data_IF_281031360044
#
_entry.id   IF_281031360044
#
_cell.length_a   1.000
_cell.length_b   1.000
_cell.length_c   1.000
_cell.angle_alpha   90.00
_cell.angle_beta   90.00
_cell.angle_gamma   90.00
#
_symmetry.space_group_name_H-M   'P 1'
#
loop_
_entity.id
_entity.type
_entity.pdbx_description
1 polymer ?
#
# COMPACT_ATOMS: atom_id res chain seq x y z
N UNK A 1 -13.54 20.07 -35.90
CA UNK A 1 -14.23 19.06 -35.91
C UNK A 1 -13.09 18.47 -37.02
N UNK A 2 -12.13 17.01 -36.54
CA UNK A 2 -11.86 16.65 -37.80
C UNK A 2 -12.62 15.66 -38.68
N UNK A 3 -12.23 16.01 -39.79
CA UNK A 3 -12.91 15.44 -41.29
C UNK A 3 -11.90 13.96 -41.34
N UNK A 4 -13.44 13.18 -41.11
CA UNK A 4 -13.03 11.29 -40.70
C UNK A 4 -13.28 11.40 -42.34
N UNK A 5 -12.39 10.70 -43.29
CA UNK A 5 -12.87 10.17 -44.69
C UNK A 5 -13.01 9.03 -43.94
N UNK A 6 -14.72 8.06 -44.01
CA UNK A 6 -14.81 6.93 -44.17
C UNK A 6 -14.84 6.53 -45.41
N UNK A 7 -14.06 4.96 -45.22
CA UNK A 7 -14.36 4.00 -46.30
C UNK A 7 -15.82 3.82 -46.72
N UNK A 8 -16.28 3.26 -47.81
CA UNK A 8 -18.09 2.58 -47.69
C UNK A 8 -17.94 1.25 -47.17
N UNK A 9 -16.46 0.58 -46.81
CA UNK A 9 -16.62 -0.48 -45.54
C UNK A 9 -16.83 -0.37 -44.04
N UNK A 10 -16.38 0.85 -43.85
CA UNK A 10 -16.48 1.68 -42.62
C UNK A 10 -18.16 1.60 -42.51
N UNK A 11 -18.85 2.75 -43.41
CA UNK A 11 -20.04 2.88 -42.89
C UNK A 11 -20.85 1.39 -42.97
N UNK A 12 -20.95 0.55 -43.74
CA UNK A 12 -21.30 -1.08 -43.69
C UNK A 12 -21.19 -1.30 -41.97
N UNK A 13 -20.08 -1.26 -41.63
CA UNK A 13 -20.08 -1.98 -40.14
C UNK A 13 -20.08 -0.87 -38.92
N UNK A 14 -20.41 0.35 -39.09
CA UNK A 14 -21.82 1.27 -38.49
C UNK A 14 -22.60 0.36 -38.76
N UNK A 15 -23.46 0.76 -39.39
CA UNK A 15 -24.80 -0.18 -39.92
C UNK A 15 -24.87 -1.37 -38.97
N UNK A 16 -23.86 -2.37 -39.04
CA UNK A 16 -23.51 -3.94 -38.55
C UNK A 16 -23.80 -3.48 -36.84
N UNK A 17 -22.66 -2.78 -36.49
CA UNK A 17 -22.43 -2.32 -35.12
C UNK A 17 -23.62 -1.39 -34.52
N UNK A 18 -24.84 -0.16 -35.17
CA UNK A 18 -25.87 0.09 -34.35
C UNK A 18 -26.53 -1.33 -34.53
N UNK A 19 -26.97 -1.96 -35.43
CA UNK A 19 -27.78 -3.33 -35.07
C UNK A 19 -27.44 -4.48 -34.03
N UNK A 20 -25.92 -4.59 -33.74
CA UNK A 20 -25.61 -5.41 -32.88
C UNK A 20 -25.29 -4.40 -31.16
N UNK A 21 -25.98 -3.16 -31.30
CA UNK A 21 -26.08 -2.48 -29.93
C UNK A 21 -27.41 -2.79 -29.92
N UNK A 22 -28.57 -2.59 -31.26
CA UNK A 22 -29.78 -3.07 -30.56
C UNK A 22 -30.60 -4.04 -29.87
N UNK A 23 -29.57 -4.96 -30.64
CA UNK A 23 -29.60 -6.72 -30.40
C UNK A 23 -28.87 -6.79 -28.41
N UNK A 24 -28.13 -6.54 -28.37
CA UNK A 24 -27.50 -6.49 -26.72
C UNK A 24 -28.06 -5.98 -26.34
N UNK A 25 -28.68 -4.40 -26.58
CA UNK A 25 -29.75 -3.62 -25.62
C UNK A 25 -30.92 -4.71 -25.26
N UNK A 26 -31.64 -5.47 -25.73
CA UNK A 26 -32.77 -6.70 -25.63
C UNK A 26 -32.59 -7.75 -24.95
N UNK A 27 -30.82 -8.39 -25.34
CA UNK A 27 -30.55 -9.11 -24.16
C UNK A 27 -30.19 -8.85 -22.64
N UNK A 28 -29.67 -7.68 -22.82
CA UNK A 28 -29.56 -7.13 -21.77
C UNK A 28 -31.06 -6.93 -21.05
N UNK A 29 -31.98 -6.23 -21.29
CA UNK A 29 -33.17 -6.34 -21.22
C UNK A 29 -34.23 -7.35 -20.74
N UNK A 30 -33.81 -8.38 -21.46
CA UNK A 30 -34.38 -10.00 -21.33
C UNK A 30 -33.72 -10.76 -20.44
N UNK A 31 -32.48 -10.37 -19.98
CA UNK A 31 -31.40 -10.78 -19.15
C UNK A 31 -32.19 -11.15 -17.61
N UNK A 32 -32.49 -11.99 -16.90
CA UNK A 32 -33.28 -11.81 -15.55
C UNK A 32 -31.83 -11.19 -14.94
N UNK A 33 -32.11 -10.10 -13.81
CA UNK A 33 -30.91 -9.38 -12.48
C UNK A 33 -30.52 -10.50 -12.02
N UNK A 34 -30.83 -11.33 -12.02
CA UNK A 34 -30.68 -13.06 -10.88
C UNK A 34 -29.78 -13.54 -11.62
N UNK A 35 -29.05 -13.10 -12.78
CA UNK A 35 -28.04 -13.86 -13.79
C UNK A 35 -26.90 -13.68 -12.38
N UNK A 36 -26.53 -14.93 -12.10
CA UNK A 36 -25.59 -15.52 -10.95
C UNK A 36 -23.90 -15.17 -11.69
N UNK A 37 -23.87 -14.18 -11.74
CA UNK A 37 -22.40 -13.87 -12.14
C UNK A 37 -21.41 -14.50 -11.22
N UNK A 38 -21.45 -14.68 -10.26
CA UNK A 38 -20.77 -15.32 -9.33
C UNK A 38 -20.49 -17.01 -9.94
N UNK A 39 -21.16 -17.47 -10.61
CA UNK A 39 -21.37 -18.83 -11.00
C UNK A 39 -20.53 -19.06 -12.07
N UNK A 40 -19.77 -17.95 -12.89
CA UNK A 40 -18.56 -18.10 -13.52
C UNK A 40 -17.37 -18.42 -13.29
N UNK A 41 -16.58 -19.77 -13.91
CA UNK A 41 -15.19 -19.69 -13.38
C UNK A 41 -14.27 -18.52 -13.25
N UNK A 42 -14.24 -17.74 -14.21
CA UNK A 42 -13.53 -16.45 -14.01
C UNK A 42 -14.39 -15.61 -13.10
N UNK A 43 -15.24 -15.48 -12.47
CA UNK A 43 -15.95 -14.72 -11.43
C UNK A 43 -15.18 -15.01 -10.21
N UNK A 44 -14.88 -16.70 -9.76
CA UNK A 44 -14.98 -17.27 -8.70
C UNK A 44 -13.27 -17.85 -8.89
N UNK A 45 -12.52 -17.24 -10.08
CA UNK A 45 -10.76 -17.49 -9.73
C UNK A 45 -10.71 -15.83 -9.44
N UNK A 46 -11.25 -14.62 -10.02
CA UNK A 46 -11.19 -13.62 -8.70
C UNK A 46 -11.69 -13.25 -7.78
N UNK A 47 -12.27 -13.94 -7.36
CA UNK A 47 -12.71 -14.11 -5.85
C UNK A 47 -11.77 -14.74 -5.02
N UNK A 48 -11.03 -16.13 -5.80
CA UNK A 48 -10.55 -16.77 -4.81
C UNK A 48 -9.15 -15.55 -5.23
N UNK A 49 -8.49 -15.21 -6.27
CA UNK A 49 -7.21 -14.00 -5.51
C UNK A 49 -7.24 -13.14 -5.07
N UNK A 50 -8.67 -12.43 -5.48
CA UNK A 50 -8.84 -10.67 -4.60
C UNK A 50 -9.65 -11.23 -3.67
N UNK A 51 -10.14 -11.71 -2.61
CA UNK A 51 -11.17 -12.45 -1.53
C UNK A 51 -11.04 -10.80 -1.12
N UNK A 52 -12.40 -10.09 -0.05
CA UNK A 52 -12.66 -9.35 0.29
C UNK A 52 -12.28 -9.01 1.45
N UNK A 53 -12.34 -10.74 2.17
CA UNK A 53 -11.52 -10.88 3.20
C UNK A 53 -11.04 -12.23 3.60
N UNK A 54 -9.81 -12.25 4.28
CA UNK A 54 -9.60 -13.74 4.36
C UNK A 54 -9.54 -13.90 6.35
N UNK A 55 -9.53 -14.77 6.91
CA UNK A 55 -9.64 -14.94 8.82
C UNK A 55 -8.33 -15.94 8.95
N UNK A 56 -7.46 -15.83 9.84
CA UNK A 56 -6.54 -16.52 9.96
C UNK A 56 -6.63 -16.53 11.98
N UNK A 57 -5.94 -17.04 12.30
CA UNK A 57 -5.35 -17.66 13.80
C UNK A 57 -3.90 -17.26 13.88
N UNK A 58 -3.17 -16.78 14.77
CA UNK A 58 -2.46 -16.57 15.04
C UNK A 58 -1.47 -17.98 15.87
N UNK A 59 -0.54 -18.09 15.05
CA UNK A 59 0.14 -19.62 15.00
C UNK A 59 1.43 -18.89 15.93
N UNK A 60 2.21 -18.23 15.65
CA UNK A 60 3.28 -17.66 16.09
C UNK A 60 2.92 -16.43 16.40
N UNK A 61 4.01 -15.92 17.39
CA UNK A 61 4.75 -14.39 17.69
C UNK A 61 6.13 -13.95 18.33
N UNK A 62 7.12 -13.96 17.25
CA UNK A 62 8.66 -13.46 17.08
C UNK A 62 8.45 -11.81 17.37
N UNK A 63 9.08 -11.78 18.69
CA UNK A 63 9.58 -10.09 19.41
C UNK A 63 10.94 -10.39 18.44
N UNK A 64 10.63 -9.04 17.94
CA UNK A 64 12.09 -8.67 17.25
C UNK A 64 13.07 -7.34 17.75
N UNK A 65 14.23 -7.12 17.46
CA UNK A 65 14.65 -5.67 17.65
C UNK A 65 14.91 -4.99 19.48
N UNK A 66 14.22 -4.09 19.74
CA UNK A 66 14.40 -3.93 21.08
C UNK A 66 12.82 -4.08 21.82
N UNK A 67 12.23 -4.95 20.97
CA UNK A 67 10.94 -5.32 21.42
C UNK A 67 9.99 -4.70 21.10
N UNK A 68 10.11 -3.74 20.40
CA UNK A 68 9.47 -2.79 19.55
C UNK A 68 8.32 -3.37 18.40
N UNK A 69 9.08 -4.43 17.74
CA UNK A 69 8.77 -4.79 16.43
C UNK A 69 8.49 -6.40 16.89
N UNK A 70 7.16 -6.62 16.02
CA UNK A 70 6.97 -8.27 16.13
C UNK A 70 6.39 -8.48 15.29
N UNK A 71 6.62 -10.15 14.62
CA UNK A 71 6.58 -10.79 13.12
C UNK A 71 5.43 -11.47 13.60
N UNK A 72 4.14 -11.76 13.43
CA UNK A 72 2.69 -12.59 13.80
C UNK A 72 3.29 -13.61 12.41
N UNK A 73 3.08 -14.94 12.66
CA UNK A 73 2.63 -16.04 11.47
C UNK A 73 1.26 -16.28 11.57
N UNK A 74 0.48 -16.23 10.60
CA UNK A 74 -1.01 -16.51 10.66
C UNK A 74 -1.26 -17.50 9.77
N UNK A 75 -1.67 -18.69 10.24
CA UNK A 75 -2.64 -19.67 9.32
C UNK A 75 -3.78 -19.24 9.20
N UNK A 76 -4.71 -19.93 8.12
CA UNK A 76 -5.68 -20.03 7.60
C UNK A 76 -6.46 -20.31 8.71
N UNK A 77 -8.01 -19.99 8.89
CA UNK A 77 -9.12 -20.71 9.86
C UNK A 77 -9.92 -21.86 9.29
N UNK A 78 -10.17 -21.91 7.61
CA UNK A 78 -10.61 -22.62 6.67
C UNK A 78 -9.33 -23.26 6.16
N UNK A 79 -9.30 -24.58 5.55
CA UNK A 79 -7.94 -25.53 5.09
C UNK A 79 -7.83 -25.17 3.57
N UNK A 80 -8.36 -23.91 3.46
CA UNK A 80 -7.67 -23.23 2.05
C UNK A 80 -6.62 -22.69 2.40
N UNK A 81 -5.93 -22.26 0.88
CA UNK A 81 -4.16 -21.57 1.05
C UNK A 81 -4.82 -20.28 0.96
N UNK A 82 -4.39 -19.44 1.44
CA UNK A 82 -4.19 -17.74 1.91
C UNK A 82 -4.21 -17.41 0.49
N UNK A 83 -4.98 -16.10 -0.22
CA UNK A 83 -4.73 -15.89 -1.48
C UNK A 83 -3.23 -15.52 -1.78
N UNK A 84 -2.79 -16.02 -3.07
CA UNK A 84 -1.70 -15.92 -3.85
C UNK A 84 -1.15 -13.95 -3.50
N UNK A 85 -0.32 -13.71 -3.60
CA UNK A 85 0.30 -12.22 -3.00
C UNK A 85 1.77 -12.65 -3.90
N UNK A 86 2.17 -11.55 -4.75
CA UNK A 86 3.63 -10.64 -5.11
C UNK A 86 4.63 -10.29 -4.03
N UNK A 87 5.52 -11.00 -4.09
CA UNK A 87 6.32 -10.13 -2.38
C UNK A 87 6.51 -8.79 -2.57
N UNK A 88 6.48 -8.32 -1.53
CA UNK A 88 5.92 -6.45 -1.11
C UNK A 88 4.97 -6.14 -1.45
N UNK A 89 3.61 -6.93 -2.11
CA UNK A 89 2.41 -6.90 -1.68
C UNK A 89 1.95 -6.48 -0.13
N UNK A 90 0.92 -5.88 0.44
CA UNK A 90 0.54 -5.71 1.58
C UNK A 90 -1.12 -6.65 1.52
N UNK A 91 -1.87 -6.82 2.78
CA UNK A 91 -2.89 -6.48 3.23
C UNK A 91 -3.66 -5.74 4.11
N UNK A 92 -4.95 -5.33 4.10
CA UNK A 92 -5.43 -4.37 4.90
C UNK A 92 -5.96 -5.10 6.43
N UNK A 93 -5.23 -5.11 7.47
CA UNK A 93 -5.92 -5.45 8.63
C UNK A 93 -7.27 -4.78 9.14
N UNK A 94 -7.86 -5.74 9.70
CA UNK A 94 -9.58 -4.72 10.27
C UNK A 94 -9.49 -5.13 11.42
N UNK A 95 -9.74 -4.42 11.97
CA UNK A 95 -9.66 -4.92 13.87
C UNK A 95 -10.88 -3.82 14.58
N UNK A 96 -11.67 -4.20 14.99
CA UNK A 96 -13.14 -3.47 15.80
C UNK A 96 -12.49 -3.03 17.70
N UNK A 97 -12.42 -1.83 17.72
CA UNK A 97 -11.51 -1.36 18.74
C UNK A 97 -12.77 -0.50 19.13
N UNK A 98 -12.94 -0.84 20.65
CA UNK A 98 -14.37 0.50 21.05
C UNK A 98 -15.47 0.42 20.08
N UNK A 99 -15.90 -0.57 19.58
CA UNK A 99 -16.78 -0.11 18.56
C UNK A 99 -16.76 0.22 17.30
N UNK A 100 -15.62 0.52 17.24
CA UNK A 100 -14.93 1.45 16.07
C UNK A 100 -14.34 0.38 15.34
N UNK A 101 -14.60 0.43 13.69
CA UNK A 101 -13.83 -0.50 12.54
C UNK A 101 -12.57 0.44 12.67
N UNK A 102 -11.38 -0.10 12.40
CA UNK A 102 -9.87 0.55 12.25
C UNK A 102 -9.09 -0.54 11.25
N UNK A 103 -9.10 0.25 10.07
CA UNK A 103 -8.55 -0.25 9.15
C UNK A 103 -7.08 0.03 8.48
N UNK A 104 -5.93 -0.87 8.45
CA UNK A 104 -4.70 -0.37 8.38
C UNK A 104 -3.92 -1.27 7.24
N UNK A 105 -3.19 -0.70 6.16
CA UNK A 105 -2.43 -1.93 5.31
C UNK A 105 -1.13 -2.00 6.15
N UNK A 106 -1.31 -3.99 6.18
CA UNK A 106 0.55 -4.50 6.30
C UNK A 106 0.67 -4.87 5.65
N UNK A 107 2.14 -4.79 5.51
CA UNK A 107 3.34 -5.62 4.34
C UNK A 107 3.13 -6.81 4.78
N UNK A 108 3.08 -7.72 3.89
CA UNK A 108 3.35 -9.40 3.63
C UNK A 108 4.68 -9.40 4.25
N UNK A 109 5.10 -9.77 4.84
CA UNK A 109 7.05 -10.26 5.50
C UNK A 109 7.20 -11.32 5.71
N UNK A 110 6.68 -12.17 4.67
CA UNK A 110 7.26 -13.09 3.95
C UNK A 110 7.44 -13.50 2.83
N UNK A 111 7.60 -14.52 2.15
CA UNK A 111 7.61 -15.45 0.64
C UNK A 111 6.64 -15.60 0.10
N UNK A 112 5.79 -15.46 -1.14
CA UNK A 112 4.93 -16.42 -1.42
C UNK A 112 4.49 -17.79 -1.53
N UNK A 113 5.78 -18.17 -1.27
CA UNK A 113 5.80 -19.96 -1.09
C UNK A 113 5.17 -20.23 -0.30
N UNK A 114 5.05 -19.29 1.17
CA UNK A 114 4.78 -19.72 2.23
C UNK A 114 2.77 -19.96 2.76
N UNK A 115 2.43 -19.52 1.35
CA UNK A 115 1.13 -19.51 1.24
C UNK A 115 0.92 -20.84 0.71
N UNK A 116 1.65 -21.97 0.16
CA UNK A 116 1.49 -23.37 0.10
C UNK A 116 1.01 -24.08 1.39
N UNK A 117 2.01 -23.21 2.24
CA UNK A 117 1.62 -23.70 4.00
C UNK A 117 0.42 -23.57 4.24
N UNK A 118 -0.41 -23.02 4.03
CA UNK A 118 -2.01 -22.25 4.47
C UNK A 118 -1.56 -20.82 5.53
N UNK A 119 -0.02 -20.60 5.41
CA UNK A 119 0.45 -19.35 6.26
C UNK A 119 0.81 -17.90 5.41
N UNK A 120 0.42 -17.07 6.45
CA UNK A 120 1.19 -15.86 5.88
C UNK A 120 1.88 -15.33 7.20
N UNK A 121 3.03 -14.34 7.31
CA UNK A 121 3.33 -13.35 7.89
C UNK A 121 3.60 -11.53 7.89
N UNK A 122 3.07 -11.28 9.13
CA UNK A 122 2.73 -9.51 9.35
C UNK A 122 3.93 -9.40 10.59
N UNK A 123 4.29 -8.46 9.92
CA UNK A 123 5.89 -7.71 11.22
C UNK A 123 5.27 -6.47 11.25
N UNK A 124 4.80 -6.27 12.71
CA UNK A 124 4.29 -4.50 13.18
C UNK A 124 5.15 -4.15 13.76
N UNK A 125 5.59 -2.87 13.64
CA UNK A 125 6.24 -2.08 14.80
C UNK A 125 5.80 -1.00 15.68
N UNK A 126 5.35 -1.44 16.73
CA UNK A 126 4.82 -0.48 17.71
C UNK A 126 5.27 1.02 17.34
N UNK A 127 4.05 2.02 16.93
CA UNK A 127 4.71 3.71 16.74
C UNK A 127 3.83 4.24 17.87
N UNK A 128 5.12 4.95 18.59
CA UNK A 128 4.60 5.19 20.22
C UNK A 128 3.61 6.53 20.31
N UNK A 129 3.50 7.17 18.75
CA UNK A 129 2.50 8.37 19.06
C UNK A 129 1.35 7.86 17.97
N UNK A 130 0.07 8.19 18.50
CA UNK A 130 -1.32 8.24 17.54
C UNK A 130 -1.68 6.78 16.52
N UNK A 131 -0.93 5.60 17.14
CA UNK A 131 -0.95 4.47 16.20
C UNK A 131 -1.94 3.56 16.64
N UNK A 132 -2.86 4.05 16.83
CA UNK A 132 -3.84 3.17 17.57
C UNK A 132 -3.41 1.66 17.27
N UNK A 133 -3.72 1.41 15.83
CA UNK A 133 -3.60 -0.29 15.84
C UNK A 133 -2.27 -0.63 15.94
N UNK A 134 -1.33 -0.50 15.87
CA UNK A 134 -0.17 -1.10 16.26
C UNK A 134 -0.15 -1.20 17.63
N UNK A 135 -0.38 0.08 18.39
CA UNK A 135 -0.44 -0.20 20.28
C UNK A 135 -1.42 -1.30 19.96
N UNK A 136 -2.69 -1.77 19.93
CA UNK A 136 -4.03 -2.76 20.05
C UNK A 136 -3.22 -4.27 19.86
N UNK A 137 -2.82 -4.17 18.55
CA UNK A 137 -1.55 -5.64 18.20
C UNK A 137 -1.07 -5.92 19.42
N UNK A 138 -0.11 -5.08 19.60
CA UNK A 138 0.94 -5.11 20.45
C UNK A 138 0.35 -6.01 22.23
N UNK A 139 -0.43 -4.91 22.27
CA UNK A 139 -0.72 -5.24 23.53
C UNK A 139 -1.97 -6.18 23.95
N UNK A 140 -2.52 -6.49 22.84
CA UNK A 140 -3.99 -7.43 22.84
C UNK A 140 -3.52 -8.64 21.87
N UNK A 141 -2.81 -8.84 20.77
CA UNK A 141 -3.28 -9.90 19.98
C UNK A 141 -1.99 -10.94 20.75
N UNK A 142 -2.73 -12.61 20.49
CA UNK A 142 -1.59 -13.24 21.33
C UNK A 142 -2.29 -14.50 20.28
N UNK A 143 -1.66 -15.71 21.14
CA UNK A 143 -1.62 -17.26 19.92
C UNK A 143 -2.91 -17.93 20.11
N UNK A 144 -3.74 -18.11 18.89
CA UNK A 144 -4.92 -18.23 19.04
C UNK A 144 -5.42 -17.15 19.12
N UNK A 145 -5.92 -16.27 18.89
CA UNK A 145 -6.95 -15.14 18.04
C UNK A 145 -7.11 -15.30 16.79
N UNK A 146 -8.16 -14.80 16.43
CA UNK A 146 -8.34 -15.02 14.91
C UNK A 146 -8.52 -13.11 14.54
N UNK A 147 -7.68 -13.27 13.52
CA UNK A 147 -7.25 -12.10 12.25
C UNK A 147 -8.18 -11.88 11.09
N UNK A 148 -8.77 -11.08 10.98
CA UNK A 148 -9.64 -10.75 9.82
C UNK A 148 -8.58 -9.73 8.80
N UNK A 149 -8.05 -10.13 7.60
CA UNK A 149 -7.34 -9.28 6.62
C UNK A 149 -8.18 -9.44 5.13
N UNK A 150 -7.68 -8.06 4.17
CA UNK A 150 -8.01 -8.24 3.25
C UNK A 150 -7.46 -9.33 2.13
N UNK A 151 -8.00 -9.06 0.90
CA UNK A 151 -6.56 -10.23 -0.27
C UNK A 151 -5.29 -9.09 -0.66
N UNK A 152 -4.58 -9.64 -0.44
CA UNK A 152 -3.26 -9.03 -1.48
C UNK A 152 -3.53 -7.75 -2.38
N UNK A 153 -2.84 -6.86 -1.93
CA UNK A 153 -2.60 -5.59 -2.30
C UNK A 153 -1.64 -4.89 -2.92
N UNK A 154 -1.70 -3.40 -3.89
CA UNK A 154 -0.41 -2.94 -3.83
C UNK A 154 0.53 -3.66 -5.25
N UNK A 155 1.32 -2.28 -5.45
CA UNK A 155 2.10 -2.53 -6.81
C UNK A 155 3.68 -2.47 -6.20
N UNK A 156 4.11 -2.17 -5.43
CA UNK A 156 5.66 -2.31 -4.50
C UNK A 156 5.98 -3.67 -4.84
N UNK A 157 6.54 -4.22 -5.93
CA UNK A 157 6.87 -5.47 -5.60
C UNK A 157 7.74 -5.44 -7.51
N UNK A 158 8.53 -6.08 -7.96
CA UNK A 158 9.39 -6.76 -8.96
C UNK A 158 8.25 -7.17 -10.55
N UNK A 159 8.56 -6.12 -11.44
CA UNK A 159 8.14 -6.34 -12.56
C UNK A 159 8.99 -6.51 -13.77
N UNK A 160 9.50 -7.48 -14.03
CA UNK A 160 10.29 -7.87 -15.20
C UNK A 160 10.42 -6.62 -16.18
N UNK A 161 8.76 -6.75 -16.60
CA UNK A 161 8.77 -5.95 -18.30
C UNK A 161 9.08 -4.07 -18.02
N UNK A 162 9.29 -3.90 -16.71
CA UNK A 162 9.24 -2.42 -16.46
C UNK A 162 10.61 -2.42 -15.19
N UNK A 163 11.04 -3.12 -14.46
CA UNK A 163 12.01 -3.19 -13.66
C UNK A 163 13.40 -3.93 -13.97
N UNK A 164 15.00 -3.14 -13.77
CA UNK A 164 15.96 -3.76 -14.18
C UNK A 164 16.38 -5.28 -13.85
N UNK A 165 16.70 -6.00 -14.00
CA UNK A 165 17.24 -7.63 -13.70
C UNK A 165 17.87 -7.11 -12.17
N UNK A 166 18.91 -5.88 -12.39
CA UNK A 166 19.91 -5.93 -10.92
C UNK A 166 18.84 -4.47 -10.18
N UNK A 167 18.33 -4.99 -8.72
CA UNK A 167 17.75 -3.64 -8.08
C UNK A 167 18.33 -3.86 -6.71
N UNK A 168 18.57 -1.97 -6.58
CA UNK A 168 19.26 -1.41 -5.39
C UNK A 168 17.98 -1.42 -4.34
N UNK A 169 17.80 -2.20 -3.64
CA UNK A 169 16.39 -2.11 -2.45
C UNK A 169 17.09 -0.66 -1.14
N UNK A 170 16.26 0.06 -0.98
CA UNK A 170 17.20 0.96 0.11
C UNK A 170 15.42 0.58 1.18
N UNK A 171 16.07 0.28 2.45
CA UNK A 171 15.05 0.14 3.45
C UNK A 171 14.98 0.60 4.65
N UNK A 172 14.28 1.27 5.58
CA UNK A 172 14.82 2.04 6.98
C UNK A 172 13.84 1.61 7.97
N UNK A 173 14.41 1.12 8.92
CA UNK A 173 13.77 0.52 9.64
C UNK A 173 12.87 -0.61 9.79
N UNK A 174 11.47 -0.14 10.17
CA UNK A 174 10.31 -1.42 9.49
C UNK A 174 9.62 -1.47 8.13
N UNK A 175 10.38 -0.76 7.20
CA UNK A 175 10.64 -0.35 6.19
C UNK A 175 11.51 -1.81 5.07
N UNK A 176 12.30 -2.68 5.91
CA UNK A 176 12.65 -4.12 5.48
C UNK A 176 11.78 -4.92 5.18
N UNK A 177 10.51 -4.77 5.87
CA UNK A 177 9.34 -6.27 5.41
C UNK A 177 9.09 -6.02 4.12
N UNK A 178 8.70 -5.61 2.89
CA UNK A 178 8.41 -5.72 1.92
C UNK A 178 9.90 -6.10 0.92
N UNK A 179 11.12 -5.88 1.40
CA UNK A 179 12.22 -5.94 1.02
C UNK A 179 12.80 -7.48 1.13
N UNK A 180 12.62 -7.72 2.70
CA UNK A 180 12.79 -9.32 3.01
C UNK A 180 11.78 -10.47 2.19
N UNK A 181 10.28 -9.98 2.21
CA UNK A 181 9.46 -10.25 1.48
C UNK A 181 9.88 -10.81 -0.22
N UNK A 182 10.35 -9.53 -0.53
CA UNK A 182 11.31 -10.15 -1.95
C UNK A 182 12.45 -10.89 -1.93
N UNK A 183 13.35 -10.89 -1.16
CA UNK A 183 14.73 -11.62 -0.66
C UNK A 183 14.36 -13.08 -0.79
N UNK A 184 12.90 -13.58 0.42
CA UNK A 184 12.44 -15.02 0.40
C UNK A 184 12.18 -15.64 -1.07
N UNK A 185 11.53 -14.19 -1.73
CA UNK A 185 10.78 -14.66 -2.92
C UNK A 185 12.13 -15.32 -3.99
N UNK A 186 13.22 -14.45 -4.21
CA UNK A 186 14.61 -14.97 -4.70
C UNK A 186 14.85 -16.18 -4.05
N UNK A 187 15.14 -16.03 -2.43
CA UNK A 187 15.66 -17.29 -2.09
C UNK A 187 15.15 -18.69 -2.37
N UNK A 188 13.94 -18.40 -2.81
CA UNK A 188 12.49 -19.55 -2.87
C UNK A 188 12.65 -20.29 -4.23
N UNK A 189 13.12 -19.28 -5.22
CA UNK A 189 13.11 -19.61 -6.25
C UNK A 189 11.91 -19.15 -7.61
N UNK A 190 11.19 -18.04 -6.76
CA UNK A 190 10.01 -17.68 -7.01
C UNK A 190 9.85 -16.14 -7.93
N UNK A 191 10.84 -15.97 -7.76
CA UNK A 191 11.27 -14.39 -8.55
C UNK A 191 13.06 -14.87 -9.05
N UNK A 192 13.28 -14.00 -9.90
CA UNK A 192 14.69 -13.90 -11.01
C UNK A 192 15.01 -12.86 -10.94
N UNK A 193 15.34 -12.03 -10.40
CA UNK A 193 16.31 -11.00 -10.25
C UNK A 193 17.64 -10.36 -9.07
N UNK A 194 18.35 -9.75 -9.06
CA UNK A 194 19.14 -9.58 -8.37
C UNK A 194 19.17 -8.96 -7.65
N UNK A 195 19.02 -8.67 -6.11
CA UNK A 195 18.86 -7.49 -5.05
C UNK A 195 20.47 -7.67 -4.10
N UNK A 196 20.70 -6.26 -4.32
CA UNK A 196 21.45 -5.67 -3.33
C UNK A 196 20.68 -4.45 -2.30
N UNK A 197 20.62 -5.01 -1.23
CA UNK A 197 19.64 -3.92 -0.03
C UNK A 197 20.85 -3.31 0.46
N UNK A 198 20.37 -1.87 0.98
CA UNK A 198 21.47 -1.12 1.33
C UNK A 198 20.23 -0.85 3.05
N UNK A 199 20.24 -1.55 3.96
CA UNK A 199 19.43 -1.28 5.34
C UNK A 199 19.68 -0.08 6.00
N UNK A 200 19.27 0.95 6.05
CA UNK A 200 19.52 1.82 7.12
C UNK A 200 18.76 1.59 8.71
N UNK A 201 19.88 1.57 9.55
CA UNK A 201 19.50 1.33 11.18
C UNK A 201 20.06 1.98 11.93
N UNK A 202 19.50 2.73 13.12
CA UNK A 202 20.19 3.65 13.75
C UNK A 202 21.63 2.89 14.69
N UNK A 203 21.34 1.64 15.07
CA UNK A 203 22.57 0.94 15.53
C UNK A 203 22.33 -0.32 15.06
N UNK A 204 23.59 -1.45 15.52
CA UNK A 204 22.92 -3.00 15.32
C UNK A 204 22.01 -3.51 16.12
N UNK A 205 21.33 -3.05 17.18
CA UNK A 205 20.07 -3.73 17.92
C UNK A 205 18.80 -3.18 17.34
N UNK A 206 18.83 -2.74 16.03
CA UNK A 206 17.94 -1.91 15.35
C UNK A 206 17.58 -2.64 14.16
N UNK A 207 18.41 -3.19 13.69
CA UNK A 207 18.55 -4.18 12.56
C UNK A 207 17.35 -5.49 12.83
N UNK A 208 16.35 -5.82 11.59
CA UNK A 208 15.81 -6.85 11.97
C UNK A 208 16.43 -7.62 10.94
N UNK A 209 15.35 -8.90 10.88
CA UNK A 209 15.51 -10.09 10.19
C UNK A 209 17.27 -10.59 9.84
N UNK A 210 18.12 -10.47 10.53
CA UNK A 210 19.65 -10.38 10.61
C UNK A 210 19.89 -11.68 10.49
N UNK A 211 19.68 -12.72 11.11
CA UNK A 211 19.81 -13.96 10.70
C UNK A 211 18.88 -14.82 10.10
N UNK A 212 17.66 -14.12 9.50
CA UNK A 212 16.83 -14.71 8.31
C UNK A 212 17.93 -14.11 7.04
N UNK A 213 18.34 -13.15 7.12
CA UNK A 213 18.74 -13.12 5.99
C UNK A 213 20.44 -13.36 5.66
N UNK A 214 21.38 -13.97 6.75
CA UNK A 214 21.82 -14.65 6.87
C UNK A 214 21.86 -16.20 6.09
N UNK A 215 20.86 -16.59 6.10
CA UNK A 215 20.57 -17.62 5.85
C UNK A 215 20.08 -17.78 4.23
N UNK A 216 19.41 -16.62 4.07
CA UNK A 216 19.11 -16.58 2.37
C UNK A 216 20.35 -16.48 2.01
N UNK A 217 20.92 -15.24 1.88
CA UNK A 217 22.72 -15.50 1.18
C UNK A 217 23.34 -16.70 1.15
N UNK A 218 23.53 -17.51 2.14
CA UNK A 218 23.68 -19.30 2.30
C UNK A 218 23.11 -20.17 1.46
N UNK A 219 22.13 -19.47 0.70
CA UNK A 219 21.22 -20.23 -0.28
C UNK A 219 21.26 -19.69 -1.95
N UNK A 220 21.34 -18.61 -1.78
CA UNK A 220 21.60 -17.91 -2.89
C UNK A 220 22.37 -16.36 -3.17
N UNK A 221 22.92 -16.72 -4.23
CA UNK A 221 24.20 -15.12 -4.36
C UNK A 221 23.56 -14.05 -5.20
N UNK A 222 22.42 -13.97 -5.41
CA UNK A 222 21.41 -13.14 -5.87
C UNK A 222 20.66 -12.10 -5.12
N UNK A 223 21.33 -12.11 -3.34
CA UNK A 223 20.64 -11.77 -2.22
C UNK A 223 21.89 -11.28 -1.81
N UNK A 224 22.35 -9.89 -1.60
CA UNK A 224 23.26 -8.96 -0.67
C UNK A 224 22.94 -8.54 0.29
N UNK A 225 22.88 -8.55 1.70
CA UNK A 225 22.70 -7.32 2.38
C UNK A 225 24.04 -6.71 3.32
N UNK A 226 23.92 -5.56 3.01
CA UNK A 226 24.66 -4.32 3.49
C UNK A 226 24.10 -3.34 4.42
N UNK A 227 24.00 -3.96 5.89
CA UNK A 227 23.51 -2.82 6.73
C UNK A 227 24.34 -0.99 6.66
N UNK A 228 23.74 -0.19 7.23
CA UNK A 228 24.16 1.21 6.66
C UNK A 228 24.01 1.93 8.43
N UNK A 229 24.69 1.98 9.28
CA UNK A 229 23.89 2.61 10.86
C UNK A 229 24.53 4.32 10.87
N UNK A 230 23.44 4.79 10.99
CA UNK A 230 23.54 6.54 11.42
C UNK A 230 23.87 6.86 12.81
N UNK A 231 23.67 6.09 13.74
CA UNK A 231 24.64 6.34 14.96
C UNK A 231 25.79 5.89 15.58
N UNK A 232 26.10 4.32 15.26
CA UNK A 232 27.30 3.68 15.61
C UNK A 232 28.47 3.10 14.49
N UNK A 233 29.20 3.08 14.67
CA UNK A 233 30.56 2.42 14.05
C UNK A 233 30.46 1.25 14.39
N UNK A 234 30.10 0.34 13.58
CA UNK A 234 30.35 -1.13 13.53
C UNK A 234 30.99 -2.33 12.47
N UNK A 235 31.83 -3.01 13.11
CA UNK A 235 32.34 -4.02 11.68
C UNK A 235 31.56 -4.47 10.96
N UNK A 236 32.10 -4.74 9.84
CA UNK A 236 30.88 -5.24 8.49
C UNK A 236 30.01 -4.41 8.15
N UNK A 237 29.71 -3.05 8.89
CA UNK A 237 28.42 -1.93 8.64
C UNK A 237 29.34 -0.75 7.59
N UNK A 238 28.16 -0.41 7.08
CA UNK A 238 28.53 1.09 6.42
C UNK A 238 28.15 1.91 7.50
N UNK A 239 28.66 2.96 7.51
CA UNK A 239 28.58 4.21 8.37
C UNK A 239 27.76 5.44 8.01
N UNK A 240 26.28 6.01 8.09
CA UNK A 240 26.09 7.13 7.79
C UNK A 240 24.60 6.99 7.51
N UNK A 241 24.74 7.90 6.21
CA UNK A 241 23.04 8.04 5.63
C UNK A 241 23.38 7.02 4.14
N UNK A 242 22.28 6.90 3.25
CA UNK A 242 22.47 6.10 2.27
C UNK A 242 22.55 7.36 1.04
N UNK A 243 23.54 7.24 0.66
CA UNK A 243 23.60 8.77 -0.22
C UNK A 243 23.81 8.18 -1.99
N UNK A 244 23.76 9.00 -2.87
CA UNK A 244 24.21 8.39 -3.92
C UNK A 244 25.10 7.73 -4.57
N UNK A 245 26.63 8.34 -3.41
CA UNK A 245 27.79 7.85 -4.02
C UNK A 245 27.91 6.50 -3.35
N UNK A 246 27.19 5.92 -1.90
CA UNK A 246 26.90 4.48 -1.46
C UNK A 246 26.47 3.76 -2.56
N UNK A 247 24.95 4.22 -2.87
CA UNK A 247 24.12 3.62 -3.99
C UNK A 247 25.00 3.11 -5.43
N UNK A 248 26.01 4.25 -5.79
CA UNK A 248 26.88 4.04 -7.10
C UNK A 248 27.58 3.20 -6.36
N UNK A 249 28.65 3.19 -5.38
CA UNK A 249 29.92 1.83 -4.63
C UNK A 249 28.86 0.64 -5.20
N UNK A 250 27.81 0.48 -4.55
CA UNK A 250 27.11 -0.99 -4.74
C UNK A 250 26.49 -1.80 -6.11
N UNK A 251 25.93 -0.55 -6.56
CA UNK A 251 25.13 -0.65 -7.61
C UNK A 251 26.15 -1.14 -9.32
N UNK A 252 27.10 -0.30 -9.07
CA UNK A 252 28.37 -0.77 -9.91
C UNK A 252 27.35 -0.08 -11.44
N UNK A 253 28.54 -1.15 -12.46
CA UNK A 253 28.06 -0.15 -13.94
C UNK A 253 26.49 -1.22 -14.38
N UNK A 254 26.29 -0.51 -15.85
CA UNK A 254 25.05 -0.93 -16.13
C UNK A 254 23.25 -0.68 -15.37
N UNK A 255 22.52 -0.62 -15.85
CA UNK A 255 20.98 -0.45 -15.67
C UNK A 255 20.45 -0.94 -14.32
N UNK A 256 19.99 -0.44 -13.41
CA UNK A 256 19.44 -1.06 -11.70
C UNK A 256 18.26 -0.12 -11.54
N UNK A 257 17.03 -0.56 -11.25
CA UNK A 257 16.24 -0.03 -10.20
C UNK A 257 16.71 0.15 -9.06
N UNK A 258 16.25 1.03 -8.48
CA UNK A 258 15.90 1.57 -7.04
C UNK A 258 14.81 1.42 -6.24
N UNK A 259 14.58 0.31 -5.19
CA UNK A 259 13.15 0.02 -4.80
C UNK A 259 13.56 0.87 -2.87
N UNK A 260 12.59 1.95 -2.71
CA UNK A 260 12.91 2.00 -1.45
C UNK A 260 11.75 2.28 -0.69
N UNK A 261 11.73 1.65 0.46
CA UNK A 261 10.63 2.07 1.52
C UNK A 261 11.49 1.82 2.74
N UNK A 262 10.44 2.96 3.41
CA UNK A 262 10.51 3.66 4.71
C UNK A 262 10.06 4.77 5.40
N UNK A 263 10.34 5.68 6.04
CA UNK A 263 9.62 6.78 6.26
C UNK A 263 9.86 8.09 5.55
N UNK A 264 8.27 8.79 5.68
CA UNK A 264 8.56 9.95 5.10
C UNK A 264 9.88 10.70 5.06
N UNK A 265 10.56 11.36 6.08
CA UNK A 265 12.22 11.61 6.09
C UNK A 265 13.20 11.21 5.16
N UNK A 266 12.86 9.88 5.13
CA UNK A 266 14.18 8.77 4.55
C UNK A 266 13.64 9.22 3.10
N UNK A 267 12.52 9.25 2.54
CA UNK A 267 11.73 9.84 1.28
C UNK A 267 12.51 11.02 0.88
N UNK A 268 12.22 11.94 1.40
CA UNK A 268 12.59 13.31 1.27
C UNK A 268 14.29 13.37 0.84
N UNK A 269 14.85 12.74 1.32
CA UNK A 269 16.16 12.56 1.47
C UNK A 269 16.62 11.86 -0.05
N UNK A 270 15.79 10.76 0.19
CA UNK A 270 16.57 9.94 -0.96
C UNK A 270 15.75 10.24 -2.89
N UNK A 271 14.67 11.21 -2.36
CA UNK A 271 14.44 12.16 -3.90
C UNK A 271 15.88 12.53 -4.14
N UNK A 272 16.38 13.32 -3.42
CA UNK A 272 17.47 14.39 -3.61
C UNK A 272 18.62 13.64 -3.97
N UNK A 273 18.58 12.58 -3.94
CA UNK A 273 19.75 11.72 -4.06
C UNK A 273 19.28 10.67 -5.42
N UNK A 274 18.46 10.26 -5.56
CA UNK A 274 17.92 9.68 -6.88
C UNK A 274 18.20 10.88 -8.35
N UNK A 275 17.91 12.14 -7.74
CA UNK A 275 18.52 13.37 -8.71
C UNK A 275 19.74 13.28 -9.27
N UNK A 276 20.37 13.06 -7.88
CA UNK A 276 22.02 12.73 -8.37
C UNK A 276 22.22 11.98 -9.02
N UNK A 277 21.78 10.88 -9.14
CA UNK A 277 21.49 9.36 -9.78
C UNK A 277 21.26 9.25 -10.93
N UNK A 278 20.77 10.16 -11.56
CA UNK A 278 20.06 10.97 -12.91
C UNK A 278 18.89 9.15 -13.21
N UNK A 279 18.62 8.28 -12.09
CA UNK A 279 17.61 7.69 -12.39
C UNK A 279 16.26 8.27 -13.11
N UNK A 280 16.18 7.53 -14.45
CA UNK A 280 14.89 7.41 -15.04
C UNK A 280 13.39 7.23 -13.91
N UNK A 281 12.52 7.88 -14.12
CA UNK A 281 11.30 7.88 -12.99
C UNK A 281 10.91 6.20 -13.01
N UNK A 282 10.98 5.67 -14.20
CA UNK A 282 10.09 4.01 -14.05
C UNK A 282 11.87 3.57 -13.31
N UNK A 283 12.37 3.25 -12.68
CA UNK A 283 13.23 2.53 -12.35
C UNK A 283 13.75 3.35 -10.78
N UNK A 284 13.05 4.04 -10.61
CA UNK A 284 12.83 4.56 -8.51
C UNK A 284 11.61 4.31 -8.47
N UNK A 285 11.84 3.36 -7.62
CA UNK A 285 10.05 3.04 -7.07
C UNK A 285 10.43 3.13 -5.39
N UNK A 286 9.15 3.58 -4.96
CA UNK A 286 8.92 3.79 -3.36
C UNK A 286 7.55 3.05 -3.11
N UNK A 287 7.77 2.80 -2.15
CA UNK A 287 6.26 2.26 -1.14
C UNK A 287 5.86 3.32 -0.75
N UNK A 288 4.46 3.35 -1.04
CA UNK A 288 3.61 4.56 -0.55
C UNK A 288 2.25 4.03 0.35
N UNK A 289 2.21 3.85 1.92
CA UNK A 289 1.74 3.77 2.48
C UNK A 289 2.08 4.65 4.05
N UNK A 290 2.08 6.12 3.94
CA UNK A 290 2.08 6.70 5.10
C UNK A 290 0.88 7.42 5.87
N UNK A 291 0.36 7.70 6.89
CA UNK A 291 -0.71 8.96 6.82
C UNK A 291 0.51 10.15 7.13
N UNK A 292 -0.19 10.91 6.58
CA UNK A 292 0.44 12.29 6.67
C UNK A 292 -0.16 12.94 8.13
N UNK A 293 0.88 13.10 9.06
CA UNK A 293 0.96 13.74 10.54
C UNK A 293 0.58 14.93 10.20
N UNK A 294 1.13 15.78 9.68
CA UNK A 294 1.89 16.74 9.50
C UNK A 294 2.07 17.66 8.42
N UNK A 295 0.77 18.30 7.83
CA UNK A 295 0.26 18.68 6.40
C UNK A 295 0.72 19.78 6.59
N UNK A 296 1.12 21.05 7.22
CA UNK A 296 1.26 22.21 7.49
C UNK A 296 2.96 22.04 6.82
N UNK A 297 3.62 21.04 7.00
CA UNK A 297 5.06 20.67 6.54
C UNK A 297 5.19 20.62 4.70
N UNK A 298 4.21 20.20 4.20
CA UNK A 298 3.78 20.56 2.77
C UNK A 298 3.74 22.18 2.42
N UNK A 299 4.31 22.15 0.96
CA UNK A 299 3.87 23.64 0.27
C UNK A 299 2.59 23.37 -0.10
N UNK A 300 2.06 24.63 0.18
CA UNK A 300 0.96 25.53 -0.02
C UNK A 300 -0.30 24.92 1.14
N UNK A 301 0.00 24.33 1.95
CA UNK A 301 -0.94 24.40 3.18
C UNK A 301 -1.29 25.29 3.62
N UNK A 302 -2.87 25.93 3.54
CA UNK A 302 -3.09 27.06 4.00
C UNK A 302 -2.71 27.04 5.60
N UNK A 303 -1.80 28.00 6.38
CA UNK A 303 -0.82 27.77 7.55
C UNK A 303 -2.26 28.20 8.67
N UNK A 304 -2.93 29.58 8.24
CA UNK A 304 -4.50 29.78 8.98
C UNK A 304 -5.17 28.97 9.50
N UNK A 305 -5.59 27.56 8.52
CA UNK A 305 -5.88 26.41 8.81
C UNK A 305 -5.70 25.78 10.76
N UNK A 306 -4.23 25.43 10.20
CA UNK A 306 -3.42 24.86 11.44
C UNK A 306 -4.36 25.24 13.02
N UNK A 307 -4.74 24.00 13.39
CA UNK A 307 -4.92 23.46 14.29
C UNK A 307 -6.93 23.80 14.65
N UNK A 308 -7.36 24.68 13.43
CA UNK A 308 -8.48 24.52 13.56
C UNK A 308 -9.42 23.14 13.20
N UNK A 309 -10.81 23.12 13.48
CA UNK A 309 -11.65 22.27 13.62
C UNK A 309 -12.77 22.20 12.74
N UNK A 310 -12.99 21.57 11.87
CA UNK A 310 -14.11 22.03 10.56
C UNK A 310 -14.91 21.13 10.68
N UNK A 311 -16.15 21.88 10.03
CA UNK A 311 -17.49 20.65 10.24
C UNK A 311 -17.44 20.21 8.80
N UNK A 312 -17.80 18.70 8.95
CA UNK A 312 -17.71 17.50 7.87
C UNK A 312 -18.67 16.94 7.83
N UNK A 313 -19.91 17.31 6.41
CA UNK A 313 -21.16 16.80 6.36
C UNK A 313 -20.33 15.39 5.34
N UNK A 314 -21.18 14.43 5.80
CA UNK A 314 -20.97 12.72 4.75
C UNK A 314 -22.13 12.45 4.64
N UNK A 315 -22.39 12.29 3.12
CA UNK A 315 -23.61 11.46 2.44
C UNK A 315 -22.86 9.88 2.13
N UNK A 316 -23.43 9.20 2.45
CA UNK A 316 -23.31 7.77 2.13
C UNK A 316 -24.14 6.77 2.19
N UNK A 317 -24.89 6.66 0.98
CA UNK A 317 -26.03 6.20 0.56
C UNK A 317 -27.33 7.05 1.26
N UNK A 318 -28.00 6.37 2.49
CA UNK A 318 -29.75 7.26 2.51
C UNK A 318 -28.94 7.69 4.38
N UNK A 319 -27.61 7.26 4.53
CA UNK A 319 -26.82 7.60 6.00
C UNK A 319 -26.41 9.14 5.77
N UNK A 320 -26.97 10.32 6.27
CA UNK A 320 -26.10 11.98 6.73
C UNK A 320 -25.25 11.80 8.34
N UNK A 321 -24.13 12.06 8.09
CA UNK A 321 -23.20 12.19 9.17
C UNK A 321 -23.06 13.85 9.40
N UNK A 322 -22.84 14.23 10.50
CA UNK A 322 -22.30 15.37 10.56
C UNK A 322 -21.38 15.68 11.39
N UNK A 323 -19.91 15.64 11.66
CA UNK A 323 -18.54 15.21 12.40
C UNK A 323 -18.15 16.60 12.42
N UNK A 324 -17.05 16.90 13.21
CA UNK A 324 -15.76 17.41 13.13
C UNK A 324 -14.56 16.64 12.50
N UNK A 325 -13.97 17.55 11.83
CA UNK A 325 -12.73 17.03 11.16
C UNK A 325 -11.41 18.62 11.88
N UNK A 326 -10.85 17.73 12.44
CA UNK A 326 -9.27 18.48 12.75
C UNK A 326 -8.42 18.95 11.60
N UNK A 327 -8.27 20.08 11.59
CA UNK A 327 -7.42 20.28 9.89
C UNK A 327 -6.23 19.54 9.73
N UNK A 328 -5.49 19.24 11.25
CA UNK A 328 -4.04 18.31 11.14
C UNK A 328 -4.46 16.71 10.73
N UNK A 329 -5.56 16.10 10.79
CA UNK A 329 -6.10 14.52 10.56
C UNK A 329 -6.54 14.55 8.85
N UNK A 330 -6.75 13.28 8.48
CA UNK A 330 -7.03 13.57 6.84
C UNK A 330 -8.36 12.80 7.51
N UNK A 331 -9.16 13.14 6.27
CA UNK A 331 -10.83 12.96 6.04
C UNK A 331 -11.47 11.47 6.80
N UNK A 332 -10.53 10.64 6.60
CA UNK A 332 -10.70 9.37 6.55
C UNK A 332 -10.33 9.13 8.34
N UNK A 333 -9.43 9.34 9.31
CA UNK A 333 -9.35 9.40 10.18
C UNK A 333 -10.18 10.11 11.04
N UNK A 334 -10.57 11.70 10.72
CA UNK A 334 -11.99 11.75 11.08
C UNK A 334 -13.16 11.08 10.88
N UNK A 335 -13.17 10.02 10.23
CA UNK A 335 -14.40 9.45 9.92
C UNK A 335 -14.18 8.16 11.04
N UNK A 336 -13.15 7.91 11.22
CA UNK A 336 -12.47 6.65 12.01
C UNK A 336 -12.90 7.09 13.41
N UNK A 337 -12.37 8.57 13.79
CA UNK A 337 -12.86 8.62 15.14
C UNK A 337 -13.79 8.76 15.60
N UNK A 338 -15.05 9.48 14.53
CA UNK A 338 -16.57 9.06 14.84
C UNK A 338 -16.96 7.88 14.66
N UNK A 339 -16.02 7.01 14.44
CA UNK A 339 -17.27 5.56 14.28
C UNK A 339 -17.49 5.19 12.81
N UNK A 340 -17.67 6.05 11.74
CA UNK A 340 -18.12 6.36 10.58
C UNK A 340 -16.88 5.19 9.68
N UNK A 341 -17.53 3.63 9.28
CA UNK A 341 -16.50 2.78 8.27
C UNK A 341 -16.56 3.56 6.84
N UNK A 342 -15.73 4.05 6.64
CA UNK A 342 -14.97 4.79 5.47
C UNK A 342 -14.93 3.73 4.66
N UNK A 343 -14.81 3.02 3.31
CA UNK A 343 -13.90 2.58 2.38
C UNK A 343 -12.85 3.12 2.25
N UNK A 344 -11.78 1.91 2.41
CA UNK A 344 -10.46 2.12 2.85
C UNK A 344 -9.45 1.08 2.08
N UNK A 345 -8.08 1.12 1.78
CA UNK A 345 -7.41 0.21 1.35
C UNK A 345 -5.83 0.54 1.54
N UNK A 346 -5.30 1.48 0.85
CA UNK A 346 -3.73 1.93 1.25
C UNK A 346 -3.09 3.12 1.91
N UNK A 347 -4.13 3.36 2.07
CA UNK A 347 -4.28 4.87 3.19
C UNK A 347 -3.10 5.81 2.79
N UNK A 348 -2.46 5.86 1.38
CA UNK A 348 -1.45 6.68 0.44
C UNK A 348 -2.07 7.45 -0.58
N UNK A 349 -3.37 7.90 -0.66
CA UNK A 349 -3.78 8.42 -1.80
C UNK A 349 -3.62 8.03 -2.97
N UNK A 350 -3.28 6.49 -3.30
CA UNK A 350 -2.80 5.97 -4.36
C UNK A 350 -4.04 5.60 -5.15
N UNK A 351 -4.61 4.28 -3.83
CA UNK A 351 -5.18 3.13 -4.70
C UNK A 351 -6.89 3.73 -5.40
N UNK A 352 -7.39 5.17 -4.98
CA UNK A 352 -8.43 5.37 -5.29
C UNK A 352 -9.55 4.31 -4.19
N UNK A 353 -9.85 3.89 -3.50
CA UNK A 353 -10.30 2.71 -2.67
C UNK A 353 -11.65 3.53 -2.38
N UNK A 354 -10.91 4.67 -1.67
CA UNK A 354 -11.73 5.69 -0.68
C UNK A 354 -12.36 7.06 -1.23
N UNK A 355 -12.21 7.22 -2.80
CA UNK A 355 -12.64 7.94 -3.74
C UNK A 355 -14.18 8.26 -3.28
N UNK A 356 -14.67 9.28 -2.98
CA UNK A 356 -15.29 10.51 -2.60
C UNK A 356 -15.37 11.86 -3.18
N UNK A 357 -16.77 12.28 -4.04
CA UNK A 357 -17.36 13.11 -4.38
C UNK A 357 -17.14 14.33 -3.39
N UNK A 358 -16.39 15.86 -3.44
CA UNK A 358 -16.46 16.92 -2.89
C UNK A 358 -17.61 17.81 -3.28
N UNK A 359 -18.44 17.56 -2.90
CA UNK A 359 -19.74 18.50 -2.56
C UNK A 359 -19.60 20.16 -2.34
N UNK A 360 -19.02 20.45 -1.70
CA UNK A 360 -18.67 21.53 -1.23
C UNK A 360 -17.76 21.84 -0.35
N UNK A 361 -16.80 22.95 0.27
CA UNK A 361 -15.87 23.12 0.87
C UNK A 361 -14.74 22.77 0.29
N UNK A 362 -13.45 23.33 0.60
CA UNK A 362 -11.91 23.07 0.32
C UNK A 362 -10.92 22.28 0.67
N UNK A 363 -10.27 21.62 0.12
CA UNK A 363 -9.51 20.45 1.04
C UNK A 363 -7.76 20.91 0.03
N UNK A 364 -7.07 20.61 1.46
CA UNK A 364 -5.66 20.64 1.06
C UNK A 364 -5.16 18.77 0.75
N UNK A 365 -4.42 18.93 -0.66
CA UNK A 365 -3.94 17.60 -0.81
C UNK A 365 -2.53 17.74 -0.82
N UNK A 366 -1.73 16.66 -0.36
CA UNK A 366 0.14 17.02 -0.59
C UNK A 366 0.36 16.53 -1.70
N UNK A 367 0.84 16.99 -2.84
CA UNK A 367 1.34 16.85 -3.83
C UNK A 367 1.71 14.86 -3.96
N UNK A 368 3.12 14.77 -3.32
CA UNK A 368 3.05 13.54 -3.31
C UNK A 368 2.09 12.57 -2.91
N UNK A 369 1.22 12.69 -2.19
CA UNK A 369 0.39 11.93 -1.93
C UNK A 369 -1.16 12.55 -2.91
N UNK A 370 -1.01 12.47 -3.70
CA UNK A 370 -2.12 13.03 -4.96
C UNK A 370 -2.32 12.13 -6.26
N UNK A 371 -2.77 11.13 -5.91
CA UNK A 371 -2.82 9.94 -6.76
C UNK A 371 -3.76 9.71 -7.56
N UNK A 372 -4.79 11.21 -7.93
CA UNK A 372 -5.97 11.06 -8.45
C UNK A 372 -6.05 11.20 -10.07
N UNK A 373 -6.39 10.49 -10.53
CA UNK A 373 -6.51 10.35 -11.66
C UNK A 373 -6.84 11.81 -12.43
N UNK A 374 -6.24 12.11 -13.50
CA UNK A 374 -7.01 13.88 -14.04
C UNK A 374 -8.56 13.44 -14.34
N UNK A 375 -9.30 12.96 -15.01
CA UNK A 375 -10.38 13.08 -14.88
C UNK A 375 -11.00 13.05 -13.55
N UNK A 376 -10.65 12.63 -12.17
CA UNK A 376 -11.37 12.29 -10.69
C UNK A 376 -10.79 14.31 -10.26
N UNK A 377 -9.66 14.77 -10.64
CA UNK A 377 -9.27 16.14 -10.08
C UNK A 377 -10.74 16.88 -10.70
N UNK A 378 -11.07 17.16 -12.33
CA UNK A 378 -11.88 17.86 -12.95
C UNK A 378 -13.25 17.59 -12.35
N UNK A 379 -13.62 15.92 -11.86
CA UNK A 379 -14.86 15.81 -11.33
C UNK A 379 -15.52 16.35 -10.02
N UNK A 380 -14.42 16.65 -9.50
CA UNK A 380 -14.66 17.16 -8.07
C UNK A 380 -14.60 16.21 -7.25
N UNK A 381 -13.71 14.80 -7.30
CA UNK A 381 -13.75 13.97 -6.67
C UNK A 381 -12.32 14.09 -5.76
N UNK A 382 -12.07 13.48 -4.41
CA UNK A 382 -10.98 13.72 -3.45
C UNK A 382 -10.95 11.84 -2.95
N UNK A 383 -9.28 11.55 -2.13
CA UNK A 383 -8.97 10.68 -1.95
C UNK A 383 -9.14 10.73 -0.15
N UNK A 384 -10.03 10.62 0.34
CA UNK A 384 -10.09 10.94 1.81
C UNK A 384 -8.62 10.61 2.86
N UNK A 385 -8.04 9.90 2.62
CA UNK A 385 -7.32 9.20 3.09
C UNK A 385 -5.61 10.12 3.25
N UNK A 386 -6.06 10.76 2.22
CA UNK A 386 -4.68 11.85 1.50
C UNK A 386 -5.42 13.35 1.75
N UNK A 387 -6.70 13.76 2.22
CA UNK A 387 -7.35 14.99 2.06
C UNK A 387 -7.42 15.70 3.07
N UNK A 388 -7.05 16.59 3.61
CA UNK A 388 -7.34 17.45 4.74
C UNK A 388 -8.59 18.66 4.74
N UNK A 389 -9.08 18.86 5.44
CA UNK A 389 -10.17 19.60 5.48
C UNK A 389 -9.16 21.13 6.27
N UNK A 390 -9.72 22.24 5.32
CA UNK A 390 -9.24 23.60 5.04
C UNK A 390 -10.53 24.82 5.11
N UNK A 391 -11.94 24.16 5.44
CA UNK A 391 -12.91 24.71 5.73
C UNK A 391 -13.55 23.76 5.70
N UNK A 392 -14.95 24.08 6.31
CA UNK A 392 -16.38 23.25 6.39
C UNK A 392 -16.51 22.53 4.92
N UNK A 393 -16.48 21.37 5.07
CA UNK A 393 -16.85 20.84 3.91
C UNK A 393 -18.49 19.46 4.10
N UNK A 394 -18.99 18.85 2.62
CA UNK A 394 -19.36 17.99 2.58
C UNK A 394 -19.03 17.24 1.30
N UNK A 395 -18.72 15.99 1.28
CA UNK A 395 -18.48 14.63 0.71
C UNK A 395 -19.74 13.70 0.69
N UNK A 396 -20.00 13.40 -0.63
CA UNK A 396 -20.70 11.89 -1.02
C UNK A 396 -19.53 10.64 -0.74
N UNK A 397 -20.06 9.86 -0.10
CA UNK A 397 -18.82 8.42 -0.20
C UNK A 397 -19.77 7.40 -0.58
N UNK A 398 -19.34 6.29 -1.64
CA UNK A 398 -19.83 5.32 -1.81
C UNK A 398 -19.88 4.00 -1.30
N UNK A 399 -20.67 3.79 -0.67
CA UNK A 399 -20.82 2.40 -0.47
C UNK A 399 -19.84 1.32 -1.16
N UNK A 400 -18.80 0.59 -0.48
CA UNK A 400 -18.18 -0.78 -1.40
C UNK A 400 -18.56 -1.42 -0.43
N UNK A 401 -19.00 -2.55 -1.04
CA UNK A 401 -18.83 -3.86 -0.48
C UNK A 401 -17.56 -4.54 -0.46
#
# INVERSE_FOLDING_TARGET
MANVKMSPIGLLDMLRFKNMKVQREKIIESTPVTALVETYASNQNAAARHPNSQFFTIEDIKVRGKGDVRTYTLRRTDDRNPAFFRAGQFVVIRQLIDGKLIARPVTLSCGPAMTLEGKIQLTVKRVKQDAFLSAFIHENWKIGDQVETSGPQGTFFYEPLRDAKKVIAIAGGSGITPIFAMANAIADGDEDFEMIILYGSRTKEDILFQDEFNEMMSRTDKVKLINVLSEEDAEGCEHGFITADLIRKYAGEGVYSVFAAGSQGMYKFLDGEAEKLGLIKKYYRKELYDNISQPWNYPGYPIEAKDKVFNLKIKMCDKLFDIPCNANENILVALERAGVAGPNRCRGGICGWCRSRLLSGDVFIPEDSDGRRAQDKLDGYIHPCASFAVSDLSIEMPLKK
#
